data_IF_510914930419
#
_entry.id   IF_510914930419
#
_cell.length_a   1.000
_cell.length_b   1.000
_cell.length_c   1.000
_cell.angle_alpha   90.00
_cell.angle_beta   90.00
_cell.angle_gamma   90.00
#
_symmetry.space_group_name_H-M   'P 1'
#
loop_
_entity.id
_entity.type
_entity.pdbx_description
1 polymer ?
#
# COMPACT_ATOMS: atom_id res chain seq x y z
N UNK A 1 17.16 -23.21 -31.70
CA UNK A 1 15.77 -22.80 -31.23
C UNK A 1 16.28 -21.05 -31.49
N UNK A 2 15.49 -20.40 -31.79
CA UNK A 2 16.86 -18.61 -32.16
C UNK A 2 16.32 -17.54 -30.97
N UNK A 3 17.00 -16.86 -30.44
CA UNK A 3 17.12 -16.22 -28.90
C UNK A 3 15.78 -15.83 -29.23
N UNK A 4 15.36 -14.74 -30.18
CA UNK A 4 13.53 -14.44 -30.16
C UNK A 4 12.88 -15.22 -29.35
N UNK A 5 12.58 -16.89 -29.68
CA UNK A 5 11.91 -17.66 -29.68
C UNK A 5 11.92 -17.77 -27.81
N UNK A 6 13.56 -17.66 -27.27
CA UNK A 6 13.38 -17.61 -25.98
C UNK A 6 13.47 -16.89 -25.34
N UNK A 7 13.54 -15.77 -25.17
CA UNK A 7 13.23 -14.66 -25.36
C UNK A 7 11.46 -14.50 -24.75
N UNK A 8 10.91 -14.58 -25.76
CA UNK A 8 9.36 -14.63 -25.87
C UNK A 8 8.65 -15.59 -24.79
N UNK A 9 9.34 -16.68 -24.58
CA UNK A 9 9.27 -17.72 -23.69
C UNK A 9 9.41 -17.54 -22.22
N UNK A 10 10.47 -17.04 -22.13
CA UNK A 10 10.64 -16.08 -20.43
C UNK A 10 9.94 -15.46 -20.09
N UNK A 11 9.10 -14.60 -21.25
CA UNK A 11 8.76 -13.74 -20.91
C UNK A 11 7.03 -13.84 -20.57
N UNK A 12 6.47 -14.62 -21.21
CA UNK A 12 5.52 -15.68 -20.95
C UNK A 12 5.51 -16.62 -19.55
N UNK A 13 6.42 -16.91 -19.44
CA UNK A 13 6.73 -17.45 -18.11
C UNK A 13 6.60 -16.38 -16.39
N UNK A 14 7.40 -15.37 -17.15
CA UNK A 14 7.38 -14.32 -16.00
C UNK A 14 5.72 -13.49 -15.89
N UNK A 15 5.33 -13.37 -17.06
CA UNK A 15 3.60 -13.17 -16.87
C UNK A 15 2.71 -13.86 -16.27
N UNK A 16 2.82 -15.10 -16.63
CA UNK A 16 1.92 -16.18 -15.93
C UNK A 16 2.75 -16.31 -14.43
N UNK A 17 3.86 -16.37 -14.23
CA UNK A 17 4.15 -16.02 -12.25
C UNK A 17 3.55 -15.01 -11.96
N UNK A 18 3.16 -13.93 -11.96
CA UNK A 18 3.05 -12.21 -11.81
C UNK A 18 1.42 -12.17 -11.54
N UNK A 19 0.78 -13.27 -12.59
CA UNK A 19 -0.57 -13.36 -12.43
C UNK A 19 -0.94 -14.44 -11.82
N UNK A 20 0.01 -15.40 -11.03
CA UNK A 20 -0.66 -16.65 -10.06
C UNK A 20 -1.48 -15.82 -8.78
N UNK A 21 -2.30 -15.85 -8.52
CA UNK A 21 -2.91 -15.42 -7.50
C UNK A 21 -2.00 -16.11 -5.92
N UNK A 22 -1.69 -15.01 -4.86
CA UNK A 22 -1.03 -15.79 -4.38
C UNK A 22 -1.90 -15.39 -2.64
N UNK A 23 -2.14 -16.57 -2.35
CA UNK A 23 -3.12 -16.52 -0.87
C UNK A 23 -1.87 -15.38 0.10
N UNK A 24 -2.72 -15.04 0.52
CA UNK A 24 -2.44 -13.55 1.55
C UNK A 24 -2.92 -14.08 2.86
N UNK A 25 -2.47 -13.59 4.04
CA UNK A 25 -3.49 -13.73 5.22
C UNK A 25 -3.19 -11.99 5.84
N UNK A 26 -4.54 -11.48 5.64
CA UNK A 26 -4.99 -10.26 5.89
C UNK A 26 -5.62 -10.18 7.03
N UNK A 27 -5.57 -9.37 8.10
CA UNK A 27 -6.36 -9.23 9.58
C UNK A 27 -7.34 -8.43 8.84
N UNK A 28 -8.31 -8.74 8.88
CA UNK A 28 -9.78 -8.08 8.81
C UNK A 28 -10.42 -7.47 9.62
N UNK A 29 -9.62 -7.86 10.72
CA UNK A 29 -10.93 -7.48 11.76
C UNK A 29 -10.39 -7.68 13.58
N UNK A 30 -10.79 -8.43 14.65
CA UNK A 30 -10.77 -8.87 15.44
C UNK A 30 -11.58 -9.58 16.20
N UNK A 31 -11.79 -10.46 16.96
CA UNK A 31 -12.84 -11.50 17.70
C UNK A 31 -12.67 -10.85 19.04
N UNK A 32 -13.47 -10.33 20.03
CA UNK A 32 -13.15 -10.18 21.55
C UNK A 32 -14.61 -11.20 22.10
N UNK A 33 -13.69 -12.07 23.16
CA UNK A 33 -14.21 -12.23 24.04
C UNK A 33 -14.65 -11.57 25.48
N UNK A 34 -15.61 -10.42 26.08
CA UNK A 34 -15.41 -10.09 26.73
C UNK A 34 -16.35 -10.66 27.80
N UNK A 35 -16.11 -10.71 29.26
CA UNK A 35 -16.91 -10.94 30.29
C UNK A 35 -16.85 -10.07 31.37
N UNK A 36 -18.40 -9.95 31.44
CA UNK A 36 -18.62 -8.88 32.20
C UNK A 36 -20.04 -8.89 33.07
N UNK A 37 -20.31 -8.62 34.02
CA UNK A 37 -21.27 -8.52 35.29
C UNK A 37 -22.32 -7.79 34.81
N UNK A 38 -22.45 -6.66 33.81
CA UNK A 38 -23.44 -6.36 33.19
C UNK A 38 -23.09 -6.15 31.12
N UNK A 39 -24.22 -6.39 30.84
CA UNK A 39 -23.83 -7.15 29.06
C UNK A 39 -24.53 -5.52 28.78
N UNK A 40 -24.90 -4.65 29.54
CA UNK A 40 -26.02 -3.39 28.82
C UNK A 40 -25.16 -2.82 28.03
N UNK A 41 -23.83 -1.74 28.90
CA UNK A 41 -23.13 -1.10 28.42
C UNK A 41 -22.27 -1.99 27.50
N UNK A 42 -21.96 -2.86 27.15
CA UNK A 42 -21.26 -3.60 26.22
C UNK A 42 -21.89 -3.70 25.07
N UNK A 43 -23.52 -4.10 25.23
CA UNK A 43 -24.31 -4.68 23.57
C UNK A 43 -24.58 -3.08 23.46
N UNK A 44 -24.67 -2.29 24.08
CA UNK A 44 -25.35 -0.87 23.40
C UNK A 44 -24.01 -0.11 23.08
N UNK A 45 -22.73 -0.14 23.55
CA UNK A 45 -21.65 0.00 22.31
C UNK A 45 -21.36 -0.80 21.07
N UNK A 46 -20.96 -1.90 21.06
CA UNK A 46 -21.18 -2.58 20.42
C UNK A 46 -22.11 -2.44 19.04
N UNK A 47 -23.25 -1.80 19.34
CA UNK A 47 -24.45 -1.48 18.74
C UNK A 47 -24.08 0.17 18.12
N UNK A 48 -23.29 0.89 18.81
CA UNK A 48 -23.30 2.43 18.25
C UNK A 48 -21.52 2.64 18.26
N UNK A 49 -20.90 1.75 18.28
CA UNK A 49 -19.50 2.30 18.00
C UNK A 49 -19.11 1.87 16.24
N UNK A 50 -17.83 2.25 15.86
CA UNK A 50 -17.80 2.68 14.69
C UNK A 50 -17.24 1.58 13.96
N UNK A 51 -17.42 0.22 14.27
CA UNK A 51 -17.01 -0.74 13.70
C UNK A 51 -18.52 -1.75 13.23
N UNK A 52 -17.86 -2.58 12.69
CA UNK A 52 -18.92 -3.68 11.79
C UNK A 52 -18.86 -4.76 12.43
N UNK A 53 -19.92 -5.09 13.31
CA UNK A 53 -20.42 -6.30 13.88
C UNK A 53 -20.46 -7.31 12.96
N UNK A 54 -19.67 -8.88 13.21
CA UNK A 54 -20.08 -9.45 12.47
C UNK A 54 -20.67 -10.64 13.20
N UNK A 55 -20.21 -11.67 14.14
CA UNK A 55 -20.79 -12.72 14.48
C UNK A 55 -20.92 -12.64 16.00
N UNK A 56 -22.10 -12.20 17.08
CA UNK A 56 -22.27 -11.64 18.17
C UNK A 56 -22.87 -13.19 18.95
N UNK A 57 -22.15 -13.29 19.93
CA UNK A 57 -22.78 -14.49 20.81
C UNK A 57 -22.83 -13.96 22.21
N UNK A 58 -23.99 -13.93 22.85
CA UNK A 58 -24.32 -14.05 24.40
C UNK A 58 -25.08 -14.68 24.90
N UNK A 59 -23.82 -15.10 25.95
CA UNK A 59 -24.64 -16.18 27.32
C UNK A 59 -24.11 -16.01 28.69
N UNK A 60 -25.19 -16.41 29.67
CA UNK A 60 -24.43 -16.15 30.90
C UNK A 60 -24.04 -17.61 31.47
N UNK A 61 -23.38 -17.24 32.51
CA UNK A 61 -22.59 -18.15 33.09
C UNK A 61 -23.44 -19.05 34.51
N UNK A 62 -23.00 -19.57 35.18
CA UNK A 62 -24.09 -20.08 36.63
C UNK A 62 -23.37 -19.07 37.42
N UNK A 63 -22.31 -18.30 37.46
CA UNK A 63 -22.06 -16.98 38.78
C UNK A 63 -22.77 -15.93 38.31
N UNK A 64 -23.41 -15.74 36.95
CA UNK A 64 -24.27 -14.75 36.86
C UNK A 64 -23.56 -13.84 36.25
N UNK A 65 -22.17 -14.17 35.69
CA UNK A 65 -21.70 -13.17 34.76
C UNK A 65 -22.29 -13.47 33.34
N UNK A 66 -21.85 -12.97 32.27
CA UNK A 66 -22.23 -12.70 30.75
C UNK A 66 -21.05 -12.51 30.04
N UNK A 67 -20.81 -13.45 29.10
CA UNK A 67 -19.77 -13.57 28.39
C UNK A 67 -20.25 -12.99 27.22
N UNK A 68 -19.91 -12.08 26.26
CA UNK A 68 -20.21 -11.95 24.93
C UNK A 68 -19.02 -12.16 23.71
N UNK A 69 -19.10 -12.79 23.10
CA UNK A 69 -17.94 -12.69 21.90
C UNK A 69 -18.81 -12.56 20.60
N UNK A 70 -17.72 -11.09 20.06
CA UNK A 70 -17.80 -10.82 19.51
C UNK A 70 -16.96 -10.77 18.24
N UNK A 71 -17.27 -10.66 16.85
CA UNK A 71 -16.65 -10.18 15.61
C UNK A 71 -16.40 -9.25 15.27
N UNK A 72 -15.70 -8.38 15.30
CA UNK A 72 -15.65 -6.47 15.13
C UNK A 72 -14.64 -6.57 13.68
N UNK A 73 -15.07 -6.13 12.40
CA UNK A 73 -14.48 -5.75 10.98
C UNK A 73 -13.88 -4.77 11.33
N UNK A 74 -13.07 -4.10 10.76
CA UNK A 74 -12.36 -3.11 10.56
C UNK A 74 -11.92 -2.30 12.15
N UNK A 75 -11.69 -3.32 13.28
CA UNK A 75 -11.22 -2.65 14.87
C UNK A 75 -10.21 -2.94 14.90
N UNK A 76 -9.60 -1.58 15.56
CA UNK A 76 -8.06 -1.64 15.33
C UNK A 76 -7.54 -2.14 17.06
N UNK A 77 -6.61 -1.40 17.41
CA UNK A 77 -5.89 -1.94 18.73
C UNK A 77 -6.52 -0.93 19.63
N UNK A 78 -7.52 -0.18 19.30
CA UNK A 78 -8.08 0.67 20.42
C UNK A 78 -9.19 0.43 20.36
N UNK A 79 -10.12 -0.31 19.78
CA UNK A 79 -10.96 -1.52 20.45
C UNK A 79 -10.74 -2.19 21.16
N UNK A 80 -9.50 -2.46 21.90
CA UNK A 80 -9.62 -3.10 23.36
C UNK A 80 -9.46 -2.35 24.30
N UNK A 81 -8.99 -1.46 24.29
CA UNK A 81 -8.49 -0.26 25.33
C UNK A 81 -9.88 0.04 25.65
N UNK A 82 -10.51 0.68 24.47
CA UNK A 82 -12.37 1.02 24.76
C UNK A 82 -12.92 -0.01 25.79
N UNK A 83 -13.15 -1.23 25.40
CA UNK A 83 -13.98 -2.21 25.88
C UNK A 83 -13.20 -2.32 27.11
N UNK A 84 -11.67 -2.53 27.63
CA UNK A 84 -11.51 -2.62 28.78
C UNK A 84 -11.72 -1.70 29.75
N UNK A 85 -12.28 -0.16 29.13
CA UNK A 85 -13.03 0.69 30.16
C UNK A 85 -14.04 0.92 29.87
N UNK A 86 -14.86 -0.41 29.69
CA UNK A 86 -16.68 -0.21 29.74
C UNK A 86 -16.93 -0.26 31.16
N UNK A 87 -17.87 -0.19 32.08
CA UNK A 87 -18.57 0.06 33.22
C UNK A 87 -18.94 -1.68 33.23
N UNK A 88 -18.28 -2.74 34.34
CA UNK A 88 -19.05 -4.26 34.16
C UNK A 88 -18.11 -4.81 33.88
N UNK A 89 -17.21 -4.34 32.72
CA UNK A 89 -15.95 -5.33 32.29
C UNK A 89 -14.92 -6.08 33.02
N UNK A 90 -15.33 -7.79 33.57
CA UNK A 90 -14.41 -8.01 34.09
C UNK A 90 -12.90 -8.98 33.84
N UNK A 91 -13.31 -9.04 32.39
CA UNK A 91 -12.21 -9.62 31.61
C UNK A 91 -11.89 -9.64 30.26
N UNK A 92 -11.36 -9.20 28.89
CA UNK A 92 -10.89 -9.18 27.88
C UNK A 92 -10.13 -10.00 27.04
N UNK A 93 -10.86 -10.43 26.23
CA UNK A 93 -9.78 -11.02 25.35
C UNK A 93 -10.00 -11.07 24.20
N UNK A 94 -8.83 -10.27 23.34
CA UNK A 94 -8.84 -10.44 22.02
C UNK A 94 -8.11 -11.65 20.95
N UNK A 95 -8.50 -11.45 19.39
CA UNK A 95 -7.50 -12.31 18.93
C UNK A 95 -8.02 -11.93 17.61
N UNK A 96 -6.87 -11.80 16.67
CA UNK A 96 -6.93 -11.18 15.30
C UNK A 96 -8.15 -11.81 14.48
N UNK A 97 -8.93 -11.88 13.53
CA UNK A 97 -9.34 -12.04 12.56
C UNK A 97 -8.71 -12.00 11.78
N UNK A 98 -8.08 -13.52 11.32
CA UNK A 98 -6.89 -13.70 9.43
C UNK A 98 -7.82 -14.28 8.94
N UNK A 99 -8.12 -13.45 7.37
CA UNK A 99 -9.06 -13.84 6.36
C UNK A 99 -7.68 -14.33 5.34
N UNK A 100 -7.82 -15.63 4.76
CA UNK A 100 -6.57 -15.55 3.65
C UNK A 100 -7.66 -15.33 2.48
N UNK A 101 -6.76 -13.88 1.74
CA UNK A 101 -7.62 -13.57 0.36
C UNK A 101 -6.59 -13.75 -0.90
N UNK A 102 -7.04 -13.89 -1.35
CA UNK A 102 -6.43 -14.32 -2.90
C UNK A 102 -5.76 -12.95 -3.84
N UNK A 103 -4.50 -12.45 -3.53
CA UNK A 103 -4.51 -11.26 -4.52
C UNK A 103 -3.62 -11.53 -5.41
N UNK A 104 -2.83 -10.77 -6.12
CA UNK A 104 -2.23 -10.45 -7.50
C UNK A 104 -1.15 -10.26 -6.95
N UNK A 105 0.09 -10.57 -7.30
CA UNK A 105 1.15 -9.97 -6.37
C UNK A 105 1.02 -8.63 -6.92
N UNK A 106 0.65 -7.71 -7.92
CA UNK A 106 0.97 -6.50 -8.09
C UNK A 106 -0.01 -5.55 -7.06
N UNK A 107 -1.64 -6.34 -6.70
CA UNK A 107 -2.53 -6.42 -5.61
C UNK A 107 -1.62 -5.51 -4.32
N UNK A 108 -0.45 -6.64 -3.78
CA UNK A 108 0.30 -6.21 -2.73
C UNK A 108 0.68 -5.42 -2.97
N UNK A 109 1.75 -5.30 -4.04
CA UNK A 109 2.64 -3.96 -4.39
C UNK A 109 2.04 -3.08 -4.25
N UNK A 110 0.61 -2.36 -4.68
CA UNK A 110 0.05 -1.80 -4.60
C UNK A 110 -0.38 -1.08 -2.95
N UNK A 111 -1.18 -2.06 -2.39
CA UNK A 111 -1.52 -1.98 -0.52
C UNK A 111 0.59 -1.36 -0.10
N UNK A 112 1.32 -1.98 -0.51
CA UNK A 112 2.99 -1.32 0.20
C UNK A 112 3.06 -0.46 -0.51
N UNK A 113 2.41 0.50 -1.44
CA UNK A 113 3.15 1.68 -2.03
C UNK A 113 3.05 2.46 -0.07
N UNK A 114 3.92 2.83 -0.09
CA UNK A 114 5.18 3.21 1.05
C UNK A 114 4.98 5.15 0.70
N UNK A 115 4.33 6.11 1.65
CA UNK A 115 4.96 7.69 1.55
C UNK A 115 5.75 7.61 2.77
N UNK A 116 6.60 8.26 1.84
CA UNK A 116 8.01 8.62 2.86
C UNK A 116 7.96 10.01 2.65
N UNK A 117 7.36 10.64 3.91
CA UNK A 117 7.90 12.67 4.16
C UNK A 117 8.94 12.93 4.97
N UNK A 118 9.64 13.32 4.32
CA UNK A 118 10.88 13.94 4.58
C UNK A 118 11.04 15.40 4.15
N UNK A 119 11.42 15.97 5.27
CA UNK A 119 11.23 17.74 5.32
C UNK A 119 12.91 17.85 5.44
N UNK A 120 13.18 18.48 3.90
CA UNK A 120 14.67 18.64 3.53
C UNK A 120 15.30 19.80 3.72
N UNK A 121 15.00 20.55 4.03
CA UNK A 121 15.19 22.16 4.77
C UNK A 121 16.69 22.05 5.79
N UNK A 122 17.52 22.21 5.01
CA UNK A 122 19.08 22.65 6.06
C UNK A 122 19.69 21.29 6.15
N UNK A 123 19.26 19.70 5.55
CA UNK A 123 19.72 18.51 5.85
C UNK A 123 20.52 18.69 4.97
N UNK A 124 21.82 17.68 5.15
CA UNK A 124 22.79 17.49 4.17
C UNK A 124 22.33 16.04 3.40
N UNK A 125 22.83 15.87 2.05
CA UNK A 125 21.96 14.50 1.60
C UNK A 125 22.43 13.37 2.08
N UNK A 126 23.28 13.45 3.30
CA UNK A 126 23.76 12.06 4.26
C UNK A 126 22.44 12.16 5.08
N UNK A 127 22.21 13.36 5.77
CA UNK A 127 21.35 13.41 6.40
C UNK A 127 20.01 13.08 5.71
N UNK A 128 19.22 13.20 4.79
CA UNK A 128 18.51 13.31 3.70
C UNK A 128 18.06 11.98 3.78
N UNK A 129 19.46 11.34 3.30
CA UNK A 129 19.36 9.57 2.67
C UNK A 129 19.41 8.66 4.18
N UNK A 130 19.61 8.97 5.71
CA UNK A 130 19.51 8.63 6.76
C UNK A 130 18.17 8.42 7.43
N UNK A 131 17.47 9.95 7.04
CA UNK A 131 16.14 9.80 7.51
C UNK A 131 15.16 8.95 6.70
N UNK A 132 15.18 9.05 5.06
CA UNK A 132 14.77 8.01 4.13
C UNK A 132 14.91 6.64 4.57
N UNK A 133 16.21 5.97 5.07
CA UNK A 133 16.67 5.03 5.61
C UNK A 133 15.95 4.32 6.65
N UNK A 134 15.43 5.31 7.55
CA UNK A 134 15.40 5.19 8.65
C UNK A 134 13.37 5.26 9.01
N UNK A 135 12.94 5.98 8.08
CA UNK A 135 11.50 5.49 7.52
C UNK A 135 10.99 4.44 6.99
N UNK A 136 11.67 3.95 6.22
CA UNK A 136 11.94 3.04 5.08
C UNK A 136 11.81 1.56 6.39
N UNK A 137 13.14 1.53 7.04
CA UNK A 137 13.13 0.43 7.94
C UNK A 137 11.99 0.28 8.90
N UNK A 138 11.89 1.13 9.47
CA UNK A 138 10.54 1.51 10.24
C UNK A 138 9.12 0.59 9.76
N UNK A 139 9.28 1.03 8.79
CA UNK A 139 7.94 0.18 7.67
C UNK A 139 8.60 -1.07 6.84
N UNK A 140 9.29 -1.52 7.78
CA UNK A 140 10.14 -3.29 7.57
C UNK A 140 10.75 -3.38 6.23
N UNK A 141 11.02 -2.20 4.98
CA UNK A 141 12.25 -2.20 4.19
C UNK A 141 13.68 -2.14 5.03
N UNK A 142 14.11 -3.29 4.52
CA UNK A 142 15.31 -3.59 4.79
C UNK A 142 16.46 -2.94 4.19
N UNK A 143 16.10 -2.01 2.88
CA UNK A 143 17.05 -1.91 1.64
C UNK A 143 17.62 -0.80 2.50
N UNK A 144 18.60 -0.33 1.34
CA UNK A 144 19.20 0.59 1.75
C UNK A 144 19.05 1.40 -0.12
N UNK A 145 18.14 3.12 0.44
CA UNK A 145 18.15 3.84 -0.50
C UNK A 145 19.42 4.74 -0.84
N UNK A 146 19.89 5.21 -2.05
CA UNK A 146 20.82 5.51 -2.26
C UNK A 146 19.70 7.13 -3.00
N UNK A 147 20.41 8.55 -2.50
CA UNK A 147 19.79 9.56 -3.26
C UNK A 147 20.90 9.96 -4.12
N UNK A 148 20.56 10.22 -5.26
CA UNK A 148 21.48 11.22 -6.22
C UNK A 148 20.89 12.58 -6.65
N UNK A 149 21.41 13.47 -6.52
CA UNK A 149 20.62 15.01 -6.13
C UNK A 149 21.59 15.26 -7.81
N UNK A 150 20.98 15.47 -8.82
CA UNK A 150 21.24 15.62 -10.35
C UNK A 150 21.60 17.64 -9.81
N UNK A 151 22.55 17.77 -10.22
CA UNK A 151 23.31 19.49 -10.21
C UNK A 151 22.33 20.76 -10.98
N UNK A 152 21.54 19.54 -12.20
CA UNK A 152 21.38 20.49 -13.25
C UNK A 152 19.29 20.43 -12.75
N UNK A 153 19.13 19.55 -12.42
CA UNK A 153 17.42 19.49 -12.22
C UNK A 153 17.07 19.39 -10.73
N UNK A 154 15.98 19.55 -10.16
CA UNK A 154 15.25 19.36 -9.17
C UNK A 154 14.84 17.89 -8.32
N UNK A 155 15.54 17.24 -9.34
CA UNK A 155 14.98 15.53 -9.15
C UNK A 155 16.22 15.17 -8.35
N UNK A 156 15.31 14.26 -7.25
CA UNK A 156 16.35 13.41 -6.87
C UNK A 156 16.19 11.90 -7.14
N UNK A 157 16.56 11.08 -7.91
CA UNK A 157 17.30 9.95 -8.36
C UNK A 157 17.42 9.35 -7.15
N UNK A 158 16.41 7.78 -6.50
CA UNK A 158 16.28 7.19 -5.43
C UNK A 158 17.05 5.69 -6.32
N UNK A 159 17.98 5.47 -6.29
CA UNK A 159 17.99 3.73 -6.02
C UNK A 159 18.29 2.80 -4.98
N UNK A 160 17.86 1.81 -5.22
CA UNK A 160 17.48 0.50 -4.60
C UNK A 160 18.42 -0.40 -4.56
N UNK A 161 19.45 -0.84 -4.33
CA UNK A 161 19.85 -2.40 -4.56
C UNK A 161 19.16 -3.16 -5.00
N UNK A 162 19.56 -3.86 -5.69
CA UNK A 162 18.72 -4.67 -6.19
C UNK A 162 18.24 -6.50 -5.33
N UNK A 163 20.03 -6.29 -4.36
CA UNK A 163 20.22 -7.43 -3.67
C UNK A 163 19.38 -7.19 -2.54
N UNK A 164 18.73 -5.92 -2.58
CA UNK A 164 17.98 -5.53 -1.14
C UNK A 164 16.98 -6.05 -1.35
N UNK A 165 16.02 -6.19 -2.55
CA UNK A 165 14.92 -6.51 -2.88
C UNK A 165 15.10 -7.85 -3.07
N UNK A 166 15.71 -8.57 -2.99
CA UNK A 166 15.70 -10.03 -2.85
C UNK A 166 14.82 -10.99 -1.85
N UNK A 167 13.82 -11.04 -2.42
CA UNK A 167 11.99 -11.65 -1.03
C UNK A 167 11.22 -10.71 -1.62
N UNK A 168 11.50 -9.96 -1.44
CA UNK A 168 10.34 -9.56 -2.06
C UNK A 168 9.43 -9.67 -4.05
N UNK A 169 10.23 -10.66 -4.53
CA UNK A 169 10.08 -10.93 -5.61
C UNK A 169 10.32 -10.25 -6.98
N UNK A 170 10.74 -8.90 -7.05
CA UNK A 170 11.50 -7.85 -7.56
C UNK A 170 12.66 -8.33 -8.33
N UNK A 171 12.95 -9.10 -8.76
CA UNK A 171 14.01 -9.17 -9.74
C UNK A 171 14.09 -8.13 -10.70
N UNK A 172 14.97 -7.06 -10.42
CA UNK A 172 15.26 -5.53 -11.65
C UNK A 172 13.91 -4.50 -11.51
N UNK A 173 13.31 -4.10 -10.63
CA UNK A 173 12.84 -2.94 -10.45
C UNK A 173 13.67 -1.97 -10.09
N UNK A 174 13.20 -1.12 -11.40
CA UNK A 174 13.72 0.48 -10.86
C UNK A 174 12.34 1.27 -10.11
N UNK A 175 12.89 2.06 -8.75
CA UNK A 175 11.91 2.67 -8.27
C UNK A 175 12.66 4.27 -8.93
N UNK A 176 11.02 4.57 -8.88
CA UNK A 176 10.92 5.62 -9.69
C UNK A 176 10.68 6.76 -8.74
N UNK A 177 11.37 7.83 -7.74
CA UNK A 177 10.54 8.76 -7.13
C UNK A 177 10.10 10.25 -7.70
N UNK A 178 9.11 10.60 -7.75
CA UNK A 178 8.63 12.03 -8.45
C UNK A 178 8.60 12.71 -7.11
N UNK A 179 9.01 13.79 -7.34
CA UNK A 179 9.10 15.12 -6.52
C UNK A 179 8.34 15.62 -6.65
N UNK A 180 6.90 16.05 -6.02
CA UNK A 180 5.68 16.81 -7.10
C UNK A 180 6.39 18.54 -6.69
N UNK A 181 6.27 18.84 -7.69
CA UNK A 181 7.00 20.30 -7.56
C UNK A 181 5.90 21.63 -7.79
N UNK A 182 4.64 21.34 -6.96
CA UNK A 182 3.64 22.31 -6.62
C UNK A 182 3.90 22.47 -4.91
N UNK A 183 5.40 22.44 -4.81
CA UNK A 183 5.44 22.99 -3.18
C UNK A 183 5.72 24.56 -3.30
N UNK A 184 4.49 25.67 -3.37
CA UNK A 184 4.57 26.99 -3.40
C UNK A 184 5.14 27.40 -1.36
N UNK A 185 6.24 28.04 -2.05
CA UNK A 185 7.11 28.18 -0.75
C UNK A 185 6.09 29.54 -0.14
N UNK A 186 5.65 29.29 1.30
CA UNK A 186 5.03 30.12 1.67
C UNK A 186 6.23 31.60 2.56
N UNK A 187 5.08 32.80 2.28
CA UNK A 187 6.16 33.97 2.40
C UNK A 187 7.36 34.19 3.68
N UNK A 188 7.32 33.11 4.73
CA UNK A 188 7.94 32.88 5.48
C UNK A 188 9.00 31.97 5.63
N UNK A 189 9.13 31.55 4.22
CA UNK A 189 10.25 30.62 4.07
C UNK A 189 10.42 28.93 4.87
N UNK A 190 9.99 28.67 5.10
CA UNK A 190 9.08 27.23 5.42
C UNK A 190 9.03 26.01 4.16
N UNK A 191 10.06 25.53 3.96
CA UNK A 191 9.83 24.13 2.80
C UNK A 191 8.21 23.19 3.48
N UNK A 192 7.60 23.59 2.11
CA UNK A 192 6.67 22.57 2.42
C UNK A 192 6.55 21.32 1.82
N UNK A 193 6.27 20.53 2.88
CA UNK A 193 6.30 18.84 2.68
C UNK A 193 6.19 18.23 1.19
N UNK A 194 7.47 17.27 0.88
CA UNK A 194 7.90 16.37 -0.20
C UNK A 194 6.87 15.15 -0.01
N UNK A 195 6.30 15.38 -1.27
CA UNK A 195 5.02 13.84 -1.57
C UNK A 195 6.72 13.38 -2.09
N UNK A 196 6.84 11.64 -1.81
CA UNK A 196 7.50 11.02 -2.10
C UNK A 196 6.64 9.62 -3.08
N UNK A 197 6.53 9.42 -4.38
CA UNK A 197 5.70 8.39 -4.77
C UNK A 197 6.82 7.81 -5.38
N UNK A 198 7.06 6.17 -4.48
CA UNK A 198 7.41 5.31 -5.40
C UNK A 198 6.98 4.62 -6.28
N UNK A 199 7.65 4.26 -7.46
CA UNK A 199 6.63 3.08 -8.49
C UNK A 199 7.74 2.34 -8.91
N UNK A 200 7.45 1.19 -8.83
CA UNK A 200 8.25 -0.06 -9.34
C UNK A 200 7.84 -0.59 -10.78
N UNK A 201 8.90 -0.29 -11.33
CA UNK A 201 8.90 -0.34 -12.95
C UNK A 201 8.51 -1.73 -13.78
N UNK A 202 8.61 -2.49 -13.28
CA UNK A 202 8.55 -3.90 -13.47
C UNK A 202 7.26 -4.94 -13.92
N UNK A 203 6.49 -4.16 -12.77
CA UNK A 203 5.48 -4.89 -11.85
C UNK A 203 4.08 -5.64 -12.54
N UNK A 204 4.01 -4.77 -14.17
CA UNK A 204 2.34 -5.05 -14.46
C UNK A 204 2.05 -4.48 -15.91
N UNK A 205 3.48 -4.05 -16.74
CA UNK A 205 2.86 -3.26 -17.71
C UNK A 205 3.97 -3.66 -19.01
N UNK A 206 3.97 -5.14 -19.10
CA UNK A 206 5.12 -5.32 -20.11
C UNK A 206 4.47 -5.26 -21.46
N UNK A 207 3.60 -5.95 -21.52
CA UNK A 207 2.81 -5.44 -22.76
C UNK A 207 2.93 -4.25 -23.47
N UNK A 208 2.98 -2.66 -22.75
CA UNK A 208 3.06 -1.54 -23.28
C UNK A 208 4.55 -1.47 -23.52
N UNK A 209 4.59 -1.18 -25.10
CA UNK A 209 5.55 -0.48 -25.65
C UNK A 209 5.33 1.06 -26.10
N UNK A 210 6.61 1.63 -26.63
CA UNK A 210 6.63 2.85 -26.60
C UNK A 210 6.05 3.15 -28.33
N UNK A 211 5.56 1.99 -29.13
CA UNK A 211 4.71 2.69 -30.27
C UNK A 211 3.47 2.35 -30.11
N UNK A 212 2.60 1.78 -28.96
CA UNK A 212 1.09 1.71 -28.58
C UNK A 212 0.90 3.38 -28.63
N UNK A 213 -0.49 3.58 -28.68
CA UNK A 213 -1.26 4.96 -28.70
C UNK A 213 -1.78 4.92 -27.24
N UNK A 214 -2.15 6.25 -26.81
CA UNK A 214 -2.12 6.36 -25.50
C UNK A 214 -3.30 5.27 -25.16
N UNK A 215 -4.50 5.18 -25.80
CA UNK A 215 -5.97 5.06 -25.86
C UNK A 215 -5.53 3.53 -26.06
N UNK A 216 -4.28 2.62 -26.05
CA UNK A 216 -4.22 0.98 -26.27
C UNK A 216 -3.30 1.54 -24.49
N UNK A 217 -2.60 2.19 -24.30
CA UNK A 217 -1.78 2.55 -23.12
C UNK A 217 -2.23 1.88 -21.90
N UNK A 218 -3.92 3.18 -21.74
CA UNK A 218 -5.20 3.36 -21.16
C UNK A 218 -5.81 1.99 -21.19
N UNK A 219 -6.22 1.56 -22.23
CA UNK A 219 -7.12 0.18 -21.96
C UNK A 219 -6.62 -0.76 -21.52
N UNK A 220 -5.31 -0.86 -21.53
CA UNK A 220 -4.20 -2.51 -21.05
C UNK A 220 -4.08 -1.64 -19.13
N UNK A 221 -3.74 -0.16 -19.08
CA UNK A 221 -3.39 -0.30 -17.69
C UNK A 221 -5.20 -0.65 -16.80
N UNK A 222 -6.59 0.19 -17.67
CA UNK A 222 -7.63 -0.20 -17.14
C UNK A 222 -8.14 -1.68 -17.04
N UNK A 223 -7.52 -2.54 -17.72
CA UNK A 223 -8.49 -3.91 -17.76
C UNK A 223 -7.26 -4.51 -16.81
N UNK A 224 -6.12 -4.32 -16.28
CA UNK A 224 -5.53 -4.72 -15.38
C UNK A 224 -5.88 -4.27 -13.75
N UNK A 225 -6.21 -2.65 -13.98
CA UNK A 225 -6.99 -2.37 -12.49
C UNK A 225 -8.13 -2.99 -12.26
N UNK A 226 -9.27 -3.56 -12.78
CA UNK A 226 -9.81 -4.32 -13.44
C UNK A 226 -9.94 -6.32 -12.83
N UNK A 227 -8.79 -6.14 -13.25
CA UNK A 227 -8.52 -7.63 -12.92
C UNK A 227 -7.73 -7.84 -11.30
N UNK A 228 -7.03 -6.34 -10.86
CA UNK A 228 -6.75 -6.35 -9.49
C UNK A 228 -7.89 -6.00 -8.62
N UNK A 229 -9.42 -5.55 -9.03
CA UNK A 229 -10.32 -5.72 -8.39
C UNK A 229 -10.48 -4.06 -7.71
N UNK A 230 -9.51 -2.96 -8.65
CA UNK A 230 -10.14 -1.71 -8.29
C UNK A 230 -10.96 -1.21 -9.38
N UNK A 231 -11.87 -0.32 -9.15
CA UNK A 231 -12.30 0.25 -10.25
C UNK A 231 -11.94 0.91 -11.03
N UNK A 232 -11.49 1.01 -12.48
CA UNK A 232 -10.52 1.96 -13.34
C UNK A 232 -11.14 3.54 -13.18
N UNK A 233 -12.43 3.79 -13.28
CA UNK A 233 -13.37 4.93 -13.27
C UNK A 233 -13.05 6.01 -12.03
N UNK A 234 -12.62 5.00 -10.61
CA UNK A 234 -11.80 5.80 -9.31
C UNK A 234 -10.60 6.13 -9.89
N UNK A 235 -9.67 5.99 -10.61
CA UNK A 235 -8.56 5.92 -11.13
C UNK A 235 -7.87 6.98 -12.16
N UNK A 236 -7.25 7.99 -12.14
CA UNK A 236 -6.96 8.67 -12.67
C UNK A 236 -5.25 8.42 -13.24
N UNK A 237 -5.71 7.78 -14.58
CA UNK A 237 -4.42 7.39 -15.69
C UNK A 237 -3.90 8.67 -16.45
N UNK A 238 -2.51 8.92 -16.72
CA UNK A 238 -1.81 9.69 -17.30
C UNK A 238 -0.84 9.13 -17.40
N UNK A 239 -0.59 9.98 -19.04
CA UNK A 239 0.26 8.90 -19.70
C UNK A 239 1.20 10.30 -20.31
N UNK A 240 2.60 10.39 -20.36
CA UNK A 240 3.79 10.65 -20.36
C UNK A 240 4.84 10.43 -21.34
N UNK A 241 4.87 10.72 -22.50
CA UNK A 241 6.11 10.21 -23.24
C UNK A 241 7.57 11.00 -23.59
N UNK A 242 8.38 10.46 -22.96
CA UNK A 242 9.62 11.28 -23.30
C UNK A 242 10.24 10.84 -24.38
N UNK A 243 10.85 11.61 -24.65
CA UNK A 243 11.51 11.19 -26.12
C UNK A 243 13.16 10.46 -26.19
N UNK A 244 13.32 9.99 -26.80
CA UNK A 244 14.20 9.03 -26.74
C UNK A 244 15.47 9.72 -26.89
N UNK A 245 15.99 9.71 -25.91
CA UNK A 245 17.80 10.20 -26.36
C UNK A 245 18.90 9.40 -26.88
N UNK A 246 19.51 10.06 -27.97
CA UNK A 246 20.56 9.35 -28.54
C UNK A 246 20.26 7.70 -28.92
N UNK A 247 19.13 7.78 -29.67
CA UNK A 247 18.95 6.31 -30.24
C UNK A 247 18.23 4.98 -29.08
N UNK A 248 17.94 5.94 -28.22
CA UNK A 248 17.39 5.32 -27.41
C UNK A 248 15.54 4.61 -27.91
N UNK A 249 14.70 3.77 -27.44
CA UNK A 249 13.40 3.47 -27.32
C UNK A 249 12.72 4.72 -26.54
N UNK A 250 11.94 5.45 -26.95
CA UNK A 250 10.96 6.05 -26.45
C UNK A 250 10.24 5.23 -25.41
N UNK A 251 10.33 6.12 -24.06
CA UNK A 251 9.79 5.59 -23.23
C UNK A 251 8.35 6.36 -23.05
N UNK A 252 7.42 5.26 -22.22
CA UNK A 252 6.25 5.57 -21.96
C UNK A 252 5.99 5.91 -20.56
N UNK A 253 5.82 7.06 -19.76
CA UNK A 253 5.52 6.75 -18.05
C UNK A 253 4.33 6.80 -17.85
N UNK A 254 3.05 6.13 -17.06
CA UNK A 254 2.52 5.86 -16.38
C UNK A 254 1.97 5.86 -15.03
N UNK A 255 0.43 7.01 -15.12
CA UNK A 255 1.00 7.26 -13.42
C UNK A 255 -0.64 6.99 -13.10
N UNK A 256 -0.66 6.36 -12.10
CA UNK A 256 -2.79 5.90 -11.50
C UNK A 256 -2.48 6.78 -10.66
N UNK A 257 -3.50 7.00 -10.08
CA UNK A 257 -3.73 8.01 -8.76
C UNK A 257 -5.20 7.17 -8.71
N UNK A 258 -5.65 6.31 -7.51
CA UNK A 258 -6.64 5.95 -6.71
C UNK A 258 -7.28 6.93 -6.39
N UNK A 259 -8.19 7.66 -6.45
CA UNK A 259 -9.40 8.54 -5.30
C UNK A 259 -9.98 7.37 -4.49
N UNK A 260 -9.08 7.10 -2.99
CA UNK A 260 -9.97 6.72 -2.01
C UNK A 260 -10.92 7.31 -1.34
N UNK A 261 -12.24 7.15 -1.62
CA UNK A 261 -13.57 8.01 -1.01
C UNK A 261 -13.45 8.21 0.25
N UNK A 262 -12.30 8.60 0.90
CA UNK A 262 -12.49 8.44 2.59
C UNK A 262 -13.81 8.36 2.61
N UNK A 263 -14.81 7.39 3.51
CA UNK A 263 -15.91 7.77 4.23
C UNK A 263 -16.34 8.79 4.74
N UNK A 264 -17.00 9.17 4.77
CA UNK A 264 -17.26 10.99 4.98
C UNK A 264 -18.01 10.56 6.63
N UNK A 265 -17.04 10.96 7.20
CA UNK A 265 -16.91 10.75 9.25
C UNK A 265 -18.55 10.98 9.05
N UNK A 266 -19.38 10.43 9.77
CA UNK A 266 -20.82 10.55 10.30
C UNK A 266 -20.44 10.70 11.98
#
# INVERSE_FOLDING_TARGET
MNLKTLVAISLLALVAACSVPMEVEEETGRQFVIRTSDSGPVLEDLRSGNWQVGELKVWEQENGETIVLADLLSAGDDAELHFSELPGVLDLQSKALVETVSRSMFGQMLNTMFEVHVNTTGMSDEEINAAINGQLGEQGFPGSVMITRDPDSQHLEVQVDADDLEGLGAEGGQVFIALDEDATVDGDGNATESRMRVRLSDGGFSDINGEMSDEQIRAIVRQQLEADGVNPDDASISITRMPAEDGAKARVEIGVQVESDEPAGN
#
